data_IF_996084574168
#
_entry.id   IF_996084574168
#
_cell.length_a   1.000
_cell.length_b   1.000
_cell.length_c   1.000
_cell.angle_alpha   90.00
_cell.angle_beta   90.00
_cell.angle_gamma   90.00
#
_symmetry.space_group_name_H-M   'P 1'
#
loop_
_entity.id
_entity.type
_entity.pdbx_description
1 polymer ?
#
# COMPACT_ATOMS: atom_id res chain seq x y z
N UNK A 1 -15.60 -10.47 -1.40
CA UNK A 1 -15.26 -8.44 -1.42
C UNK A 1 -14.20 -9.10 -1.16
N UNK A 2 -13.37 -8.34 -2.37
CA UNK A 2 -11.77 -8.36 -2.44
C UNK A 2 -11.61 -6.43 -2.65
N UNK A 3 -10.76 -6.14 -1.38
CA UNK A 3 -10.11 -4.81 -1.45
C UNK A 3 -8.29 -4.39 -1.78
N UNK A 4 -8.45 -4.23 -3.07
CA UNK A 4 -7.04 -3.90 -3.66
C UNK A 4 -6.41 -2.53 -3.19
N UNK A 5 -5.03 -2.48 -2.51
CA UNK A 5 -4.79 -1.73 -1.10
C UNK A 5 -3.55 -1.30 -2.05
N UNK A 6 -3.03 -0.15 -1.77
CA UNK A 6 -1.89 0.85 -2.10
C UNK A 6 -1.22 1.64 -1.34
N UNK A 7 -1.97 1.15 0.55
CA UNK A 7 -1.13 2.07 1.23
C UNK A 7 0.05 1.27 2.51
N UNK A 8 0.76 0.78 1.55
CA UNK A 8 2.17 0.11 1.81
C UNK A 8 3.46 1.10 2.31
N UNK A 9 3.46 1.17 3.41
CA UNK A 9 4.54 2.17 3.41
C UNK A 9 5.96 1.19 4.51
N UNK A 10 7.34 1.30 3.41
CA UNK A 10 8.22 0.45 3.90
C UNK A 10 9.09 0.96 4.97
N UNK A 11 9.38 0.21 5.87
CA UNK A 11 9.74 -0.09 6.92
C UNK A 11 11.68 -0.38 6.54
N UNK A 12 12.83 0.54 7.70
CA UNK A 12 13.93 -0.03 7.62
C UNK A 12 14.40 -1.33 7.54
N UNK A 13 13.71 -2.28 8.11
CA UNK A 13 13.78 -3.17 8.88
C UNK A 13 14.10 -4.20 7.22
N UNK A 14 12.81 -3.54 6.22
CA UNK A 14 12.77 -4.36 5.02
C UNK A 14 13.63 -3.74 3.68
N UNK A 15 15.14 -2.40 4.22
CA UNK A 15 15.82 -2.07 3.17
C UNK A 15 16.81 -2.72 2.48
N UNK A 16 16.43 -4.30 2.88
CA UNK A 16 17.84 -4.80 1.99
C UNK A 16 16.63 -5.51 0.76
N UNK A 17 15.64 -5.63 0.71
CA UNK A 17 14.86 -6.10 0.08
C UNK A 17 14.29 -4.52 -0.92
N UNK A 18 14.97 -4.56 -2.18
CA UNK A 18 14.78 -3.44 -3.18
C UNK A 18 12.97 -3.56 -3.40
N UNK A 19 12.83 -4.44 -3.46
CA UNK A 19 11.40 -4.84 -3.97
C UNK A 19 10.50 -4.47 -3.11
N UNK A 20 10.95 -4.74 -2.07
CA UNK A 20 9.95 -4.40 -0.62
C UNK A 20 10.19 -2.84 0.03
N UNK A 21 11.07 -2.32 -0.52
CA UNK A 21 11.61 -1.02 -0.13
C UNK A 21 10.92 0.18 -0.66
N UNK A 22 9.82 -0.15 -1.41
CA UNK A 22 9.38 0.73 -1.98
C UNK A 22 7.69 1.12 -2.41
N UNK A 23 7.46 1.33 -2.63
CA UNK A 23 5.71 1.76 -2.89
C UNK A 23 5.46 1.66 -4.71
N UNK A 24 4.08 0.67 -4.42
CA UNK A 24 3.78 0.39 -5.47
C UNK A 24 3.89 1.77 -6.74
N UNK A 25 3.88 1.76 -8.00
CA UNK A 25 4.10 3.29 -8.44
C UNK A 25 2.18 3.36 -8.98
N UNK A 26 1.73 3.74 -9.42
CA UNK A 26 -0.06 4.07 -9.68
C UNK A 26 0.06 3.26 -11.10
N UNK A 27 0.68 3.17 -12.17
CA UNK A 27 0.72 2.35 -13.42
C UNK A 27 0.73 1.14 -12.80
N UNK A 28 1.73 0.25 -11.60
CA UNK A 28 1.78 -1.33 -11.35
C UNK A 28 0.20 -1.41 -10.22
N UNK A 29 -0.50 -0.33 -9.57
CA UNK A 29 -1.71 -0.41 -9.49
C UNK A 29 -3.06 -0.16 -10.06
N UNK A 30 -2.84 0.12 -11.32
CA UNK A 30 -3.40 0.20 -12.28
C UNK A 30 -3.86 -1.06 -13.02
N UNK A 31 -2.55 -1.54 -13.25
CA UNK A 31 -2.58 -3.09 -13.61
C UNK A 31 -3.11 -4.16 -12.98
N UNK A 32 -2.72 -4.15 -11.56
CA UNK A 32 -3.48 -5.52 -11.05
C UNK A 32 -5.48 -5.03 -10.77
N UNK A 33 -5.83 -3.76 -10.76
CA UNK A 33 -6.98 -3.68 -11.06
C UNK A 33 -7.42 -3.76 -12.18
N UNK A 34 -6.69 -4.01 -13.18
CA UNK A 34 -7.33 -3.95 -14.79
C UNK A 34 -7.28 -5.94 -15.01
N UNK A 35 -6.07 -6.39 -14.62
CA UNK A 35 -6.35 -7.87 -13.68
C UNK A 35 -7.63 -8.29 -13.01
N UNK A 36 -7.98 -7.93 -12.23
CA UNK A 36 -9.09 -7.89 -11.27
C UNK A 36 -10.40 -7.97 -12.26
N UNK A 37 -10.53 -6.46 -13.06
CA UNK A 37 -11.69 -6.74 -14.30
C UNK A 37 -11.17 -8.05 -15.12
N UNK A 38 -10.15 -7.64 -15.50
CA UNK A 38 -10.68 -9.58 -16.81
C UNK A 38 -10.44 -10.53 -16.24
N UNK A 39 -10.58 -11.37 -14.87
CA UNK A 39 -10.64 -12.65 -13.95
C UNK A 39 -11.83 -12.08 -13.98
N UNK A 40 -12.79 -10.86 -13.91
CA UNK A 40 -14.27 -11.13 -13.61
C UNK A 40 -14.51 -10.64 -12.33
N UNK A 41 -13.81 -9.76 -11.16
CA UNK A 41 -13.71 -9.58 -10.07
C UNK A 41 -14.97 -8.39 -9.90
N UNK A 42 -16.08 -8.89 -9.94
CA UNK A 42 -17.24 -7.84 -9.93
C UNK A 42 -17.50 -6.88 -8.68
N UNK A 43 -16.62 -7.68 -7.23
CA UNK A 43 -17.42 -7.32 -5.48
C UNK A 43 -15.86 -7.05 -5.40
N UNK A 44 -15.22 -5.81 -5.88
CA UNK A 44 -13.87 -5.20 -5.61
C UNK A 44 -14.26 -3.16 -5.12
N UNK A 45 -13.07 -3.53 -3.76
CA UNK A 45 -13.18 -2.00 -3.29
C UNK A 45 -11.68 -1.67 -3.78
N UNK A 46 -11.44 -0.15 -4.89
CA UNK A 46 -10.33 0.48 -5.15
C UNK A 46 -10.10 1.95 -4.72
N UNK A 47 -9.02 2.16 -4.62
CA UNK A 47 -8.66 3.53 -3.71
C UNK A 47 -7.97 4.44 -4.73
N UNK A 48 -8.40 5.78 -4.82
CA UNK A 48 -7.99 7.18 -5.58
C UNK A 48 -6.91 7.57 -4.77
N UNK A 49 -5.90 7.65 -5.28
CA UNK A 49 -4.56 8.18 -5.75
C UNK A 49 -3.85 8.10 -4.67
N UNK A 50 -2.60 8.52 -3.99
CA UNK A 50 -1.48 8.27 -2.91
C UNK A 50 -2.01 8.06 -1.76
N UNK A 51 -2.29 6.94 -0.97
CA UNK A 51 -2.75 6.85 0.59
C UNK A 51 -1.29 6.47 1.17
N UNK A 52 -0.57 6.03 0.63
CA UNK A 52 0.74 5.55 1.67
C UNK A 52 1.28 6.79 1.52
N UNK A 53 0.98 7.64 2.85
CA UNK A 53 1.89 8.74 3.05
C UNK A 53 2.79 8.49 4.24
N UNK A 54 4.41 8.51 4.71
CA UNK A 54 5.04 8.50 5.94
C UNK A 54 4.27 9.45 6.79
N UNK A 55 3.88 10.60 6.99
CA UNK A 55 2.62 11.23 7.70
C UNK A 55 1.78 10.16 8.74
N UNK A 56 1.61 9.03 8.19
CA UNK A 56 0.90 7.76 9.03
C UNK A 56 1.68 6.94 9.85
N UNK A 57 2.90 7.02 10.12
CA UNK A 57 3.83 6.42 10.50
C UNK A 57 3.96 7.35 11.88
N UNK A 58 3.40 6.90 13.34
CA UNK A 58 3.86 7.18 14.59
C UNK A 58 4.79 7.31 14.99
N UNK A 59 5.61 8.23 15.17
CA UNK A 59 7.05 8.90 15.96
C UNK A 59 7.24 7.35 16.61
N UNK A 60 6.48 6.69 17.07
CA UNK A 60 6.85 5.41 18.38
C UNK A 60 8.07 5.82 18.84
N UNK A 61 7.84 7.00 20.05
CA UNK A 61 8.63 7.44 20.79
C UNK A 61 8.88 7.24 22.09
N UNK A 62 7.91 6.51 22.53
CA UNK A 62 7.40 5.91 23.84
C UNK A 62 6.62 7.00 24.84
N UNK A 63 6.35 8.05 24.11
CA UNK A 63 5.59 9.17 24.97
C UNK A 63 4.41 8.65 25.53
N UNK A 64 4.00 8.87 26.40
CA UNK A 64 2.32 8.61 26.53
C UNK A 64 2.65 7.37 27.66
N UNK A 65 3.39 6.23 27.89
CA UNK A 65 3.83 5.37 28.66
C UNK A 65 3.83 5.75 29.55
N UNK A 66 2.86 5.65 30.81
CA UNK A 66 2.71 6.15 32.31
C UNK A 66 2.08 5.28 32.85
#
# INVERSE_FOLDING_TARGET
YISIMNQYTPLEHVKKYKELYRKVTHKEYDEVVDYAIDIGVTNGFIQEGDTAKESFIPDFDFTGLI
#
